data_IF_257924792173
#
_entry.id   IF_257924792173
#
_cell.length_a   1.000
_cell.length_b   1.000
_cell.length_c   1.000
_cell.angle_alpha   90.00
_cell.angle_beta   90.00
_cell.angle_gamma   90.00
#
_symmetry.space_group_name_H-M   'P 1'
#
loop_
_entity.id
_entity.type
_entity.pdbx_description
1 polymer ?
#
# COMPACT_ATOMS: atom_id res chain seq x y z
N UNK A 1 18.09 17.90 33.28
CA UNK A 1 16.85 18.22 32.35
C UNK A 1 17.35 17.35 30.98
N UNK A 2 16.67 16.45 30.44
CA UNK A 2 16.45 15.89 29.33
C UNK A 2 16.00 16.94 28.13
N UNK A 3 16.69 17.06 26.83
CA UNK A 3 16.33 17.57 25.80
C UNK A 3 15.29 16.14 25.16
N UNK A 4 14.15 16.34 24.69
CA UNK A 4 13.33 15.55 23.77
C UNK A 4 13.33 16.41 22.62
N UNK A 5 14.42 16.28 21.45
CA UNK A 5 13.74 16.80 20.16
C UNK A 5 13.36 15.46 19.52
N UNK A 6 12.22 15.93 18.45
CA UNK A 6 11.64 15.35 17.53
C UNK A 6 12.82 15.67 16.07
N UNK A 7 13.48 14.55 16.00
CA UNK A 7 14.61 14.55 14.63
C UNK A 7 13.89 14.36 13.83
N UNK A 8 13.89 15.36 12.21
CA UNK A 8 13.18 15.35 10.90
C UNK A 8 14.13 15.61 9.90
N UNK A 9 13.74 15.72 8.97
CA UNK A 9 14.26 15.92 7.69
C UNK A 9 15.48 14.47 7.38
N UNK A 10 16.72 14.84 6.71
CA UNK A 10 17.68 13.88 6.16
C UNK A 10 18.26 13.77 7.39
N UNK A 11 18.42 12.22 8.02
CA UNK A 11 19.01 12.17 9.52
C UNK A 11 20.48 11.06 9.19
N UNK A 12 20.33 10.84 8.00
CA UNK A 12 21.45 9.61 7.66
C UNK A 12 21.56 9.51 5.97
N UNK A 13 22.86 9.62 5.44
CA UNK A 13 23.03 9.26 3.99
C UNK A 13 24.72 8.77 3.54
N UNK A 14 24.92 7.81 3.40
CA UNK A 14 25.81 7.29 2.26
C UNK A 14 26.07 7.32 0.84
N UNK A 15 26.34 8.24 0.71
CA UNK A 15 26.27 9.02 -0.85
C UNK A 15 27.00 7.56 -1.64
N UNK A 16 28.13 7.02 -1.11
CA UNK A 16 28.66 5.87 -2.62
C UNK A 16 27.71 4.26 -2.07
N UNK A 17 27.06 4.09 -1.53
CA UNK A 17 26.28 3.30 -1.43
C UNK A 17 25.13 3.19 -2.07
N UNK A 18 23.95 4.61 -1.13
CA UNK A 18 22.48 5.02 -1.65
C UNK A 18 22.53 4.62 -2.99
N UNK A 19 21.29 4.74 -2.78
CA UNK A 19 20.44 4.58 -4.48
C UNK A 19 20.38 6.32 -4.81
N UNK A 20 20.29 7.20 -6.04
CA UNK A 20 20.32 8.49 -6.21
C UNK A 20 19.23 8.61 -6.52
N UNK A 21 17.74 9.58 -5.95
CA UNK A 21 16.77 9.12 -6.70
C UNK A 21 15.75 10.30 -6.13
N UNK A 22 14.56 10.68 -6.36
CA UNK A 22 13.20 11.15 -5.50
C UNK A 22 12.42 10.20 -5.10
N UNK A 23 12.00 10.56 -3.81
CA UNK A 23 11.29 9.84 -3.27
C UNK A 23 9.85 10.68 -3.33
N UNK A 24 8.42 9.89 -3.85
CA UNK A 24 7.22 10.40 -3.56
C UNK A 24 6.96 9.95 -2.34
N UNK A 25 5.73 10.29 -1.42
CA UNK A 25 5.32 9.92 -0.60
C UNK A 25 3.78 11.13 -0.27
N UNK A 26 3.22 10.40 0.67
CA UNK A 26 2.23 11.90 0.81
C UNK A 26 1.91 11.00 2.75
N UNK A 27 1.66 11.94 3.43
CA UNK A 27 1.31 12.05 4.79
C UNK A 27 -0.69 11.61 4.68
N UNK A 28 -1.05 10.71 5.19
CA UNK A 28 -2.68 10.31 5.22
C UNK A 28 -3.16 11.18 5.94
N UNK A 29 -4.23 11.79 4.85
CA UNK A 29 -5.37 12.60 5.06
C UNK A 29 -4.61 14.44 5.31
N UNK A 30 -3.42 14.10 4.39
CA UNK A 30 -2.88 15.75 3.93
C UNK A 30 -3.09 16.53 2.91
N UNK A 31 -2.85 17.43 2.60
CA UNK A 31 -3.33 18.39 1.31
C UNK A 31 -2.52 18.22 0.17
N UNK A 32 -0.98 17.24 0.73
CA UNK A 32 -0.39 17.39 -1.23
C UNK A 32 0.01 15.90 -0.99
N UNK A 33 0.60 15.57 -2.35
CA UNK A 33 1.86 14.74 -2.42
C UNK A 33 2.93 15.32 -2.61
N UNK A 34 4.18 15.00 -2.30
CA UNK A 34 5.02 15.22 -2.02
C UNK A 34 6.47 14.28 -2.71
N UNK A 35 6.89 15.50 -3.38
CA UNK A 35 8.37 14.31 -3.83
C UNK A 35 10.31 15.05 -3.50
N UNK A 36 10.59 14.44 -2.77
CA UNK A 36 11.41 15.02 -2.28
C UNK A 36 12.93 14.51 -3.15
N UNK A 37 14.05 15.46 -3.31
CA UNK A 37 15.24 14.59 -4.01
C UNK A 37 16.44 13.78 -2.30
N UNK A 38 17.41 13.37 -3.39
CA UNK A 38 18.17 12.47 -2.44
C UNK A 38 18.67 13.16 -0.89
N UNK A 39 18.69 14.12 -1.16
CA UNK A 39 19.10 15.24 0.06
C UNK A 39 17.93 15.65 0.90
N UNK A 40 16.70 14.91 0.67
CA UNK A 40 15.48 15.47 2.03
C UNK A 40 14.80 16.75 1.12
N UNK A 41 15.71 17.45 0.33
CA UNK A 41 14.78 18.83 -0.12
C UNK A 41 12.85 18.31 -0.95
N UNK A 42 12.67 19.04 -0.45
CA UNK A 42 11.15 19.20 -1.13
C UNK A 42 11.61 19.41 -2.54
N UNK A 43 11.63 18.77 -3.53
CA UNK A 43 11.48 19.26 -5.04
C UNK A 43 10.33 19.56 -6.03
N UNK A 44 9.13 18.85 -5.47
CA UNK A 44 7.81 19.12 -6.49
C UNK A 44 6.70 18.70 -5.43
N UNK A 45 5.18 19.34 -5.47
CA UNK A 45 4.68 18.92 -4.47
C UNK A 45 2.97 19.39 -5.72
N UNK A 46 1.89 18.52 -5.53
CA UNK A 46 0.97 18.24 -6.10
C UNK A 46 -0.32 18.33 -4.90
N UNK A 47 -1.07 19.15 -5.24
CA UNK A 47 -2.16 19.25 -4.47
C UNK A 47 -3.64 18.52 -4.84
N UNK A 48 -4.66 17.87 -4.35
CA UNK A 48 -5.74 17.28 -4.72
C UNK A 48 -6.20 18.04 -5.15
N UNK A 49 -7.76 17.88 -6.05
CA UNK A 49 -8.67 18.96 -6.27
C UNK A 49 -8.96 19.09 -4.93
N UNK A 50 -9.72 20.88 -5.32
CA UNK A 50 -10.27 21.58 -3.83
C UNK A 50 -11.58 20.53 -3.15
N UNK A 51 -11.07 20.30 -1.92
CA UNK A 51 -12.47 19.54 -1.19
C UNK A 51 -12.04 17.83 -1.67
N UNK A 52 -10.57 17.85 -1.56
CA UNK A 52 -10.10 16.11 -1.23
C UNK A 52 -9.47 16.19 -0.67
N UNK A 53 -8.41 15.10 0.34
CA UNK A 53 -7.77 15.38 0.56
C UNK A 53 -6.79 13.52 0.06
N UNK A 54 -5.49 14.20 0.24
CA UNK A 54 -4.56 13.25 -0.35
C UNK A 54 -4.44 12.20 0.40
N UNK A 55 -4.52 10.73 -0.24
CA UNK A 55 -3.87 9.67 0.45
C UNK A 55 -2.91 8.88 0.00
N UNK A 56 -2.81 8.58 -1.54
CA UNK A 56 -2.11 7.67 -1.62
C UNK A 56 -1.41 8.25 -3.22
N UNK A 57 0.04 7.64 -3.98
CA UNK A 57 0.15 8.09 -5.20
C UNK A 57 1.13 7.09 -5.18
N UNK A 58 1.51 6.85 -6.89
CA UNK A 58 2.57 6.25 -7.97
C UNK A 58 2.55 7.03 -8.82
N UNK A 59 3.67 7.54 -9.46
CA UNK A 59 4.42 8.12 -10.67
C UNK A 59 4.16 7.07 -11.35
N UNK A 60 3.97 7.54 -12.34
CA UNK A 60 3.66 6.87 -14.07
C UNK A 60 5.17 7.21 -14.73
N UNK A 61 5.31 6.76 -15.88
CA UNK A 61 6.17 6.58 -16.92
C UNK A 61 5.59 7.69 -17.97
N UNK A 62 4.44 7.92 -17.68
CA UNK A 62 4.35 9.00 -19.06
C UNK A 62 4.76 10.17 -18.34
N UNK A 63 5.06 10.22 -16.78
CA UNK A 63 5.34 11.85 -15.86
C UNK A 63 4.44 11.98 -15.27
N UNK A 64 3.00 11.69 -15.07
CA UNK A 64 1.98 11.40 -14.30
C UNK A 64 2.14 11.23 -13.15
N UNK A 65 1.03 11.58 -12.05
CA UNK A 65 0.97 10.96 -10.74
C UNK A 65 -0.74 10.57 -10.97
N UNK A 66 -0.33 8.98 -10.66
CA UNK A 66 -1.83 8.27 -10.05
C UNK A 66 -2.02 8.19 -9.37
N UNK A 67 -2.69 8.72 -8.41
CA UNK A 67 -3.58 9.56 -6.83
C UNK A 67 -4.56 8.57 -6.59
N UNK A 68 -4.63 8.29 -5.40
CA UNK A 68 -6.09 8.09 -4.78
C UNK A 68 -6.13 9.41 -3.82
N UNK A 69 -7.68 9.35 -3.40
CA UNK A 69 -7.87 10.94 -2.46
C UNK A 69 -9.46 10.43 -1.82
N UNK A 70 -9.64 11.24 -0.99
CA UNK A 70 -10.85 11.09 -0.30
C UNK A 70 -11.60 12.74 -0.07
N UNK A 71 -12.96 12.33 -0.93
CA UNK A 71 -13.62 13.84 -1.25
C UNK A 71 -14.84 13.66 0.16
N UNK A 72 -14.86 12.90 0.87
CA UNK A 72 -16.35 12.82 2.22
C UNK A 72 -17.24 12.60 1.50
N UNK A 73 -17.25 11.18 0.16
CA UNK A 73 -18.26 10.68 0.02
C UNK A 73 -18.05 9.28 -0.01
N UNK A 74 -17.17 9.16 0.77
CA UNK A 74 -17.16 7.94 0.84
C UNK A 74 -17.80 6.82 1.77
N UNK A 75 -18.19 5.37 1.45
CA UNK A 75 -19.16 4.47 1.88
C UNK A 75 -18.82 3.28 2.37
N UNK A 76 -18.97 3.00 3.41
CA UNK A 76 -18.43 1.36 4.02
C UNK A 76 -17.04 1.82 4.90
N UNK A 77 -17.66 0.74 5.74
CA UNK A 77 -16.59 1.19 6.48
C UNK A 77 -15.02 0.59 6.64
N UNK A 78 -14.74 1.20 5.78
CA UNK A 78 -12.80 0.40 5.49
C UNK A 78 -11.94 1.34 6.56
N UNK A 79 -12.31 1.22 7.96
CA UNK A 79 -11.50 1.80 9.14
C UNK A 79 -9.77 2.11 8.16
N UNK A 80 -9.33 3.02 8.31
CA UNK A 80 -7.95 3.38 8.02
C UNK A 80 -6.78 3.43 5.94
N UNK A 81 -7.87 3.06 5.16
CA UNK A 81 -7.89 2.97 3.72
C UNK A 81 -8.29 3.65 3.24
N UNK A 82 -9.70 4.44 3.67
CA UNK A 82 -10.87 4.83 2.45
C UNK A 82 -10.38 6.00 1.20
N UNK A 83 -10.56 5.71 0.17
CA UNK A 83 -10.23 6.93 -0.49
C UNK A 83 -11.85 6.83 -1.33
N UNK A 84 -12.23 7.89 -2.23
CA UNK A 84 -13.93 8.13 -3.05
C UNK A 84 -12.92 8.48 -4.72
N UNK A 85 -12.09 8.35 -4.81
CA UNK A 85 -11.11 9.20 -6.41
C UNK A 85 -10.31 8.33 -6.42
N UNK A 86 -9.90 7.90 -7.43
CA UNK A 86 -8.47 7.78 -8.37
C UNK A 86 -8.46 8.90 -9.11
N UNK A 87 -7.54 9.13 -9.80
CA UNK A 87 -6.99 10.59 -10.14
C UNK A 87 -6.08 10.47 -10.93
N UNK A 88 -5.55 10.73 -12.02
CA UNK A 88 -4.35 11.30 -12.76
C UNK A 88 -4.64 12.70 -12.55
N UNK A 89 -2.85 13.03 -11.93
CA UNK A 89 -2.26 14.61 -12.46
C UNK A 89 -1.13 14.75 -13.15
N UNK A 90 -1.29 15.43 -13.69
CA UNK A 90 -0.29 16.06 -14.63
C UNK A 90 0.60 16.67 -13.73
N UNK A 91 1.84 16.86 -14.30
CA UNK A 91 3.21 17.67 -13.70
C UNK A 91 2.81 19.26 -12.79
N UNK A 92 1.55 19.51 -13.48
CA UNK A 92 1.55 20.59 -13.33
C UNK A 92 -0.10 20.86 -12.31
N UNK A 93 -0.41 19.63 -11.92
CA UNK A 93 -1.37 19.23 -10.84
C UNK A 93 -2.93 19.22 -11.88
N UNK A 94 -2.73 19.40 -12.90
CA UNK A 94 -4.30 19.43 -14.06
C UNK A 94 -4.18 18.05 -13.65
N UNK A 95 -5.80 17.59 -13.36
CA UNK A 95 -6.80 16.28 -13.41
C UNK A 95 -6.77 16.25 -15.13
N UNK A 96 -6.36 14.95 -15.41
CA UNK A 96 -6.12 14.37 -16.77
C UNK A 96 -6.82 13.13 -16.63
N UNK A 97 -7.48 12.92 -15.56
CA UNK A 97 -8.28 11.35 -15.40
C UNK A 97 -8.86 11.60 -14.55
N UNK A 98 -10.16 11.16 -13.92
CA UNK A 98 -10.89 11.01 -12.67
C UNK A 98 -11.81 9.61 -12.92
N UNK A 99 -11.82 9.53 -11.65
CA UNK A 99 -12.73 7.65 -11.31
C UNK A 99 -13.01 8.03 -10.28
N UNK A 100 -14.10 8.22 -9.97
CA UNK A 100 -15.28 8.27 -8.50
C UNK A 100 -16.17 6.94 -8.07
N UNK A 101 -15.77 6.42 -6.68
CA UNK A 101 -16.61 5.64 -6.44
C UNK A 101 -16.66 5.36 -4.49
N UNK A 102 -17.58 6.01 -4.10
CA UNK A 102 -17.13 6.01 -2.80
C UNK A 102 -16.83 4.74 -1.95
N UNK A 103 -16.47 3.97 -2.28
CA UNK A 103 -16.06 2.22 -1.97
C UNK A 103 -14.69 2.17 -1.85
N UNK A 104 -14.29 3.19 -2.75
CA UNK A 104 -12.35 2.57 -3.17
C UNK A 104 -11.42 2.90 -1.61
N UNK A 105 -10.71 2.15 -1.88
CA UNK A 105 -9.44 2.33 -0.43
C UNK A 105 -8.41 1.54 -1.07
N UNK A 106 -7.17 1.71 -0.07
CA UNK A 106 -5.85 1.46 -0.35
C UNK A 106 -4.96 1.75 -1.43
N UNK A 107 -5.09 0.56 -2.27
CA UNK A 107 -3.98 0.33 -3.65
C UNK A 107 -4.91 0.63 -4.68
N UNK A 108 -4.36 0.89 -5.87
CA UNK A 108 -4.25 0.71 -7.09
C UNK A 108 -3.04 0.39 -8.07
N UNK A 109 -3.26 0.03 -8.78
CA UNK A 109 -2.07 -0.28 -10.41
C UNK A 109 -2.94 -0.03 -11.72
N UNK A 110 -1.64 1.05 -12.40
CA UNK A 110 -2.03 1.26 -14.03
C UNK A 110 -1.36 0.01 -14.92
N UNK A 111 -2.16 -1.07 -15.16
CA UNK A 111 -1.97 -1.73 -16.43
C UNK A 111 -0.90 -0.91 -17.68
N UNK A 112 0.08 -1.94 -18.33
CA UNK A 112 0.79 -1.28 -19.29
C UNK A 112 -0.27 -1.56 -20.76
N UNK A 113 -1.40 -2.20 -20.69
CA UNK A 113 -2.75 -1.62 -21.32
C UNK A 113 -3.53 -0.19 -21.55
N UNK A 114 -3.06 0.36 -20.29
CA UNK A 114 -4.07 1.42 -20.17
C UNK A 114 -4.76 1.86 -19.09
N UNK A 115 -5.46 0.11 -18.60
CA UNK A 115 -6.23 -0.18 -17.74
C UNK A 115 -6.04 0.14 -16.06
N UNK A 116 -6.77 0.40 -15.31
CA UNK A 116 -6.51 0.66 -14.09
C UNK A 116 -7.48 -0.10 -13.03
N UNK A 117 -6.59 -1.04 -12.13
CA UNK A 117 -7.01 -1.83 -10.88
C UNK A 117 -7.11 -1.05 -9.99
N UNK A 118 -8.40 -1.64 -9.09
CA UNK A 118 -9.18 -0.78 -7.93
C UNK A 118 -9.31 -1.54 -7.07
N UNK A 119 -9.12 -1.68 -5.78
CA UNK A 119 -9.89 -2.15 -4.57
C UNK A 119 -11.14 -1.15 -4.32
N UNK A 120 -12.07 -2.36 -3.99
CA UNK A 120 -13.44 -1.96 -3.80
C UNK A 120 -13.49 -2.59 -2.64
N UNK A 121 -14.43 -1.61 -1.63
CA UNK A 121 -15.26 -2.35 -0.26
C UNK A 121 -16.54 -3.40 -0.88
N UNK A 122 -17.10 -4.21 -0.48
CA UNK A 122 -18.55 -4.98 -0.93
C UNK A 122 -18.94 -5.27 0.06
N UNK A 123 -20.23 -4.79 0.32
CA UNK A 123 -21.15 -4.51 1.96
C UNK A 123 -21.69 -6.35 1.15
N UNK A 124 -21.92 -7.46 2.02
CA UNK A 124 -22.52 -8.48 1.81
C UNK A 124 -23.81 -8.49 2.49
N UNK A 125 -24.85 -9.15 1.72
CA UNK A 125 -26.09 -9.64 2.64
C UNK A 125 -25.88 -10.77 3.82
N UNK A 126 -26.78 -10.73 4.56
CA UNK A 126 -26.97 -11.46 5.66
C UNK A 126 -26.74 -12.61 5.23
N UNK A 127 -27.58 -13.49 4.44
CA UNK A 127 -26.79 -15.02 3.82
C UNK A 127 -25.84 -15.14 3.54
N UNK A 128 -25.12 -14.08 2.81
CA UNK A 128 -23.54 -14.47 2.23
C UNK A 128 -22.60 -14.44 3.96
N UNK A 129 -22.84 -13.10 4.39
CA UNK A 129 -22.39 -13.02 5.46
C UNK A 129 -22.22 -14.06 6.51
N UNK A 130 -23.56 -14.33 6.62
CA UNK A 130 -23.48 -15.37 7.66
C UNK A 130 -23.05 -17.06 7.42
N UNK A 131 -22.57 -17.29 5.87
CA UNK A 131 -21.85 -18.66 5.44
C UNK A 131 -20.37 -18.12 6.06
N UNK A 132 -19.67 -16.45 5.80
CA UNK A 132 -17.95 -16.51 6.11
C UNK A 132 -18.10 -16.32 7.79
N UNK A 133 -19.09 -15.84 8.21
CA UNK A 133 -19.09 -15.86 9.64
C UNK A 133 -19.41 -17.08 10.69
N UNK A 134 -19.91 -18.53 9.99
CA UNK A 134 -20.59 -19.24 10.53
C UNK A 134 -21.56 -19.34 11.47
N UNK A 135 -22.33 -18.49 11.66
CA UNK A 135 -23.26 -17.73 11.93
C UNK A 135 -23.78 -16.40 11.56
N UNK A 136 -24.11 -15.82 12.44
CA UNK A 136 -24.74 -14.52 12.35
C UNK A 136 -23.33 -13.87 13.20
N UNK A 137 -23.01 -12.66 12.17
CA UNK A 137 -21.57 -11.37 12.64
C UNK A 137 -22.16 -10.93 13.56
N UNK A 138 -21.31 -10.77 14.69
CA UNK A 138 -21.51 -10.20 15.65
C UNK A 138 -21.40 -8.09 14.94
N UNK A 139 -21.77 -7.92 13.86
CA UNK A 139 -21.93 -6.40 13.61
C UNK A 139 -23.48 -5.84 13.77
N UNK A 140 -23.42 -4.30 13.43
CA UNK A 140 -24.32 -3.61 13.73
C UNK A 140 -25.41 -4.33 13.10
N UNK A 141 -25.60 -4.57 11.76
CA UNK A 141 -26.91 -4.82 10.77
C UNK A 141 -26.64 -6.27 10.36
N UNK A 142 -25.58 -6.92 11.19
CA UNK A 142 -25.65 -8.87 10.90
C UNK A 142 -24.74 -8.52 9.51
N UNK A 143 -24.21 -8.05 8.77
CA UNK A 143 -23.75 -8.03 7.45
C UNK A 143 -22.07 -7.57 7.74
N UNK A 144 -21.21 -7.95 6.81
CA UNK A 144 -19.96 -7.67 6.64
C UNK A 144 -19.62 -7.32 5.36
N UNK A 145 -18.44 -6.73 5.53
CA UNK A 145 -17.76 -6.06 4.37
C UNK A 145 -16.35 -6.97 3.49
N UNK A 146 -16.53 -7.54 2.29
CA UNK A 146 -16.05 -8.21 1.93
C UNK A 146 -15.04 -7.13 0.74
N UNK A 147 -14.44 -7.65 -0.02
CA UNK A 147 -12.92 -7.02 -1.34
C UNK A 147 -13.96 -7.39 -2.68
N UNK A 148 -13.95 -6.53 -3.47
CA UNK A 148 -13.80 -6.23 -4.85
C UNK A 148 -12.35 -5.80 -5.66
N UNK A 149 -12.37 -6.25 -6.58
CA UNK A 149 -11.04 -5.64 -7.49
C UNK A 149 -12.12 -5.34 -8.82
N UNK A 150 -11.41 -3.95 -9.10
CA UNK A 150 -12.36 -3.52 -10.32
C UNK A 150 -11.27 -3.08 -11.20
N UNK A 151 -11.42 -3.56 -12.24
CA UNK A 151 -10.48 -2.99 -13.43
C UNK A 151 -11.53 -2.04 -14.46
N UNK A 152 -11.11 -0.93 -14.67
CA UNK A 152 -11.42 -0.06 -15.49
C UNK A 152 -10.86 0.57 -16.50
N UNK A 153 -11.46 1.42 -17.98
CA UNK A 153 -10.66 1.47 -18.96
C UNK A 153 -10.16 3.08 -18.58
N UNK A 154 -9.66 3.88 -19.74
CA UNK A 154 -9.54 5.07 -19.29
C UNK A 154 -10.76 5.59 -19.84
N UNK A 155 -12.02 5.24 -20.13
CA UNK A 155 -12.96 6.28 -20.24
C UNK A 155 -13.69 6.17 -19.02
N UNK A 156 -13.83 4.97 -18.08
CA UNK A 156 -13.90 5.29 -16.96
C UNK A 156 -14.78 3.82 -16.83
N UNK A 157 -14.81 2.88 -18.01
CA UNK A 157 -15.94 1.76 -17.85
C UNK A 157 -15.30 0.82 -17.06
N UNK A 158 -16.09 0.11 -16.54
CA UNK A 158 -15.43 -1.35 -15.43
C UNK A 158 -15.80 -2.08 -16.80
N UNK A 159 -15.06 -2.88 -17.02
CA UNK A 159 -14.67 -4.35 -17.78
C UNK A 159 -14.42 -5.50 -17.23
N UNK A 160 -13.98 -5.41 -15.95
CA UNK A 160 -13.68 -6.96 -15.43
C UNK A 160 -13.90 -6.24 -13.92
N UNK A 161 -14.20 -7.41 -13.07
CA UNK A 161 -14.27 -7.36 -11.65
C UNK A 161 -14.34 -8.69 -11.00
N UNK A 162 -14.00 -8.45 -9.78
CA UNK A 162 -13.73 -9.77 -8.67
C UNK A 162 -14.03 -9.58 -7.63
N UNK A 163 -15.17 -11.06 -7.19
CA UNK A 163 -15.53 -10.39 -5.74
C UNK A 163 -15.03 -11.79 -4.91
N UNK A 164 -14.48 -10.96 -3.89
CA UNK A 164 -13.54 -12.47 -3.30
C UNK A 164 -14.78 -13.52 -2.50
N UNK A 165 -15.86 -12.66 -2.00
CA UNK A 165 -16.75 -13.66 -1.38
C UNK A 165 -17.63 -14.95 -2.65
N UNK A 166 -16.96 -14.61 -3.65
CA UNK A 166 -17.05 -15.63 -4.78
C UNK A 166 -16.34 -16.59 -4.86
N UNK A 167 -14.81 -16.12 -4.55
CA UNK A 167 -14.12 -17.14 -4.80
C UNK A 167 -13.36 -17.64 -3.61
N UNK A 168 -13.40 -17.28 -2.30
CA UNK A 168 -12.64 -17.71 -1.33
C UNK A 168 -13.42 -18.79 -0.68
N UNK A 169 -12.91 -19.74 0.36
CA UNK A 169 -13.20 -21.16 0.69
C UNK A 169 -14.17 -20.16 2.04
N UNK A 170 -15.26 -20.18 2.70
CA UNK A 170 -15.44 -19.84 3.89
C UNK A 170 -14.95 -20.71 5.16
N UNK A 171 -14.49 -21.93 5.23
CA UNK A 171 -13.87 -22.68 6.01
C UNK A 171 -12.61 -22.47 6.01
N UNK A 172 -11.58 -21.66 4.96
CA UNK A 172 -10.28 -21.47 5.15
C UNK A 172 -10.13 -20.13 5.43
N UNK A 173 -10.75 -18.87 4.76
CA UNK A 173 -10.91 -17.50 5.11
C UNK A 173 -12.02 -17.01 5.84
N UNK A 174 -12.21 -17.60 7.13
CA UNK A 174 -13.41 -17.33 8.24
C UNK A 174 -13.22 -16.00 8.35
N UNK A 175 -14.43 -15.12 8.15
CA UNK A 175 -14.30 -13.70 9.17
C UNK A 175 -14.31 -14.05 10.96
N UNK A 176 -13.35 -13.13 11.08
CA UNK A 176 -13.31 -13.52 12.66
C UNK A 176 -13.51 -11.97 13.51
N UNK A 177 -14.66 -12.47 14.72
CA UNK A 177 -14.73 -11.18 15.36
C UNK A 177 -13.81 -10.49 16.19
N UNK A 178 -14.37 -8.96 15.90
CA UNK A 178 -13.20 -8.26 16.70
C UNK A 178 -11.81 -7.71 15.67
N UNK A 179 -11.88 -8.10 14.30
CA UNK A 179 -10.51 -7.99 13.84
C UNK A 179 -10.23 -6.81 12.78
N UNK A 180 -11.76 -5.76 12.75
CA UNK A 180 -11.68 -4.82 12.03
C UNK A 180 -13.14 -4.65 12.26
N UNK A 181 -13.81 -4.62 13.20
CA UNK A 181 -15.29 -4.22 12.91
C UNK A 181 -15.85 -5.19 12.35
N UNK A 182 -16.34 -4.64 10.90
CA UNK A 182 -17.35 -5.22 9.86
C UNK A 182 -16.44 -5.60 8.78
N UNK A 183 -15.06 -5.34 8.95
CA UNK A 183 -14.49 -5.78 8.22
C UNK A 183 -13.54 -7.33 7.78
N UNK A 184 -14.49 -8.25 6.77
CA UNK A 184 -13.72 -9.67 6.57
C UNK A 184 -12.15 -9.42 6.69
N UNK A 185 -11.34 -9.00 5.18
CA UNK A 185 -10.74 -9.16 4.47
C UNK A 185 -9.61 -8.06 4.82
N UNK A 186 -9.89 -6.69 4.58
CA UNK A 186 -9.39 -5.43 4.11
C UNK A 186 -8.17 -6.25 3.24
N UNK A 187 -8.65 -5.39 2.13
CA UNK A 187 -7.61 -5.64 1.14
C UNK A 187 -6.26 -4.33 1.08
N UNK A 188 -5.39 -4.80 1.37
CA UNK A 188 -4.52 -3.15 1.34
C UNK A 188 -3.30 -3.10 0.17
N UNK A 189 -3.26 -4.22 -0.77
CA UNK A 189 -2.44 -4.08 -1.77
C UNK A 189 -2.72 -5.03 -3.29
N UNK A 190 -2.17 -4.53 -4.16
CA UNK A 190 -2.98 -5.40 -5.32
C UNK A 190 -1.53 -4.85 -5.92
N UNK A 191 -0.79 -5.83 -6.92
CA UNK A 191 0.57 -5.78 -7.86
C UNK A 191 0.05 -6.63 -9.08
N UNK A 192 0.14 -5.96 -10.04
CA UNK A 192 0.27 -6.86 -11.57
C UNK A 192 1.77 -7.52 -11.74
N UNK A 193 1.14 -8.98 -11.67
CA UNK A 193 2.67 -10.24 -12.31
C UNK A 193 3.01 -9.52 -13.22
N UNK A 194 4.15 -10.07 -14.22
CA UNK A 194 4.34 -10.11 -15.80
C UNK A 194 3.48 -11.02 -16.26
N UNK A 195 3.05 -12.01 -15.97
CA UNK A 195 1.91 -12.67 -16.70
C UNK A 195 0.83 -12.19 -17.15
N UNK A 196 0.54 -11.22 -16.06
CA UNK A 196 -1.11 -10.26 -16.08
C UNK A 196 -1.46 -11.11 -14.61
N UNK A 197 -1.10 -11.80 -14.15
CA UNK A 197 -1.93 -12.14 -13.01
C UNK A 197 -1.71 -11.28 -11.94
N UNK A 198 -2.90 -10.96 -10.62
CA UNK A 198 -2.87 -10.62 -9.50
C UNK A 198 -2.30 -11.02 -8.51
N UNK A 199 -1.12 -10.59 -7.85
CA UNK A 199 -1.00 -10.62 -6.65
C UNK A 199 -1.63 -9.48 -5.29
N UNK A 200 -2.55 -10.36 -4.53
CA UNK A 200 -3.48 -9.77 -3.45
C UNK A 200 -3.20 -9.65 -1.95
N UNK A 201 -2.88 -8.97 -1.20
CA UNK A 201 -3.08 -9.20 0.40
C UNK A 201 -3.85 -8.32 1.23
N UNK A 202 -4.70 -9.47 1.67
CA UNK A 202 -5.75 -8.87 2.48
C UNK A 202 -4.88 -8.93 4.45
N UNK A 203 -5.07 -7.90 4.53
CA UNK A 203 -4.58 -7.38 6.21
C UNK A 203 -5.41 -8.45 7.27
N UNK A 204 -6.31 -8.72 7.55
CA UNK A 204 -7.55 -8.98 8.58
C UNK A 204 -6.66 -10.13 8.67
N UNK A 205 -6.39 -11.48 7.69
CA UNK A 205 -6.40 -12.72 8.01
C UNK A 205 -4.93 -13.30 7.67
N UNK A 206 -4.08 -11.99 7.21
CA UNK A 206 -2.83 -12.45 6.80
C UNK A 206 -2.56 -13.01 5.73
N UNK A 207 -3.35 -12.81 4.78
CA UNK A 207 -3.73 -13.36 3.69
C UNK A 207 -3.02 -13.26 2.46
N UNK A 208 -2.25 -13.70 1.97
CA UNK A 208 -1.91 -13.42 -0.01
C UNK A 208 -1.80 -14.41 -0.54
N UNK A 209 -2.36 -13.95 -1.94
CA UNK A 209 -3.03 -14.80 -3.06
C UNK A 209 -2.36 -14.46 -4.42
N UNK A 210 -2.54 -15.19 -5.44
CA UNK A 210 -2.44 -14.70 -6.85
C UNK A 210 -3.80 -15.29 -7.08
N UNK A 211 -4.35 -14.00 -7.99
CA UNK A 211 -5.32 -14.47 -8.72
C UNK A 211 -5.11 -14.94 -10.29
N UNK A 212 -5.48 -15.88 -10.73
CA UNK A 212 -5.18 -16.43 -12.40
C UNK A 212 -5.98 -15.25 -12.76
N UNK A 213 -6.28 -14.19 -13.74
CA UNK A 213 -6.50 -13.05 -13.83
C UNK A 213 -8.24 -13.34 -14.76
N UNK A 214 -7.55 -14.30 -16.10
CA UNK A 214 -8.90 -15.11 -16.87
C UNK A 214 -9.62 -15.84 -16.01
N UNK A 215 -9.55 -16.52 -15.80
CA UNK A 215 -10.42 -17.40 -14.59
C UNK A 215 -10.80 -17.11 -13.45
N UNK A 216 -10.55 -16.00 -12.55
CA UNK A 216 -11.19 -15.43 -11.37
C UNK A 216 -10.23 -16.44 -10.30
N UNK A 217 -9.76 -17.54 -10.59
CA UNK A 217 -9.50 -18.85 -9.45
C UNK A 217 -8.08 -17.85 -8.72
N UNK A 218 -8.23 -18.56 -7.30
CA UNK A 218 -6.74 -18.48 -6.46
C UNK A 218 -5.63 -19.77 -7.21
N UNK A 219 -4.80 -19.05 -7.54
CA UNK A 219 -4.10 -20.05 -8.33
C UNK A 219 -2.94 -20.34 -7.09
N UNK A 220 -2.73 -19.23 -5.87
CA UNK A 220 -1.49 -19.88 -5.22
C UNK A 220 -1.81 -19.04 -4.22
N UNK A 221 -1.41 -19.26 -2.76
CA UNK A 221 -1.75 -18.94 -1.88
C UNK A 221 -0.19 -18.45 -0.87
N UNK A 222 -0.29 -17.96 0.19
CA UNK A 222 0.78 -17.99 0.83
C UNK A 222 0.86 -18.85 2.01
N UNK A 223 1.38 -19.39 2.97
CA UNK A 223 1.18 -20.14 4.02
C UNK A 223 0.89 -19.24 5.32
N UNK A 224 -0.10 -19.25 5.82
CA UNK A 224 -0.85 -18.42 6.74
C UNK A 224 -0.07 -18.34 8.25
N UNK A 225 0.96 -18.75 8.38
CA UNK A 225 2.39 -18.70 9.32
C UNK A 225 3.14 -17.89 9.06
N UNK A 226 3.23 -17.26 7.46
CA UNK A 226 4.69 -17.10 7.14
C UNK A 226 4.70 -15.47 7.83
N UNK A 227 3.70 -14.49 7.94
CA UNK A 227 3.26 -13.16 8.26
C UNK A 227 2.10 -12.88 9.19
N UNK A 228 2.30 -11.72 9.44
CA UNK A 228 1.31 -11.34 10.26
C UNK A 228 0.90 -9.66 9.69
N UNK A 229 -0.73 -9.41 9.46
CA UNK A 229 -0.91 -8.83 8.32
C UNK A 229 0.07 -7.85 7.80
N UNK A 230 0.57 -7.77 6.93
CA UNK A 230 1.13 -7.67 5.98
C UNK A 230 0.82 -6.46 5.21
N UNK A 231 1.82 -6.15 4.46
CA UNK A 231 1.36 -4.99 3.10
C UNK A 231 2.54 -5.09 2.01
N UNK A 232 1.79 -4.37 1.15
CA UNK A 232 2.77 -4.32 0.08
C UNK A 232 3.70 -5.49 -0.69
N UNK A 233 2.72 -6.46 -0.84
CA UNK A 233 3.51 -7.59 -1.47
C UNK A 233 3.84 -6.98 -3.02
N UNK A 234 4.78 -7.25 -3.38
CA UNK A 234 5.35 -6.71 -4.74
C UNK A 234 6.40 -8.18 -5.44
N UNK A 235 6.26 -8.83 -7.10
CA UNK A 235 7.20 -9.29 -7.47
C UNK A 235 7.93 -8.27 -7.97
N UNK A 236 9.16 -9.19 -7.75
CA UNK A 236 10.24 -9.07 -8.12
C UNK A 236 10.69 -9.23 -9.91
N UNK A 237 12.22 -8.88 -10.37
CA UNK A 237 12.41 -9.27 -11.69
C UNK A 237 12.87 -10.46 -11.38
N UNK A 238 13.57 -11.19 -10.55
CA UNK A 238 14.07 -12.38 -10.26
C UNK A 238 12.80 -13.87 -9.83
N UNK A 239 11.52 -12.98 -10.30
CA UNK A 239 10.45 -13.46 -9.58
C UNK A 239 9.73 -14.15 -8.32
N UNK A 240 11.08 -13.60 -7.35
CA UNK A 240 10.66 -13.16 -5.80
C UNK A 240 8.90 -12.38 -5.36
N UNK A 241 9.02 -12.34 -4.05
CA UNK A 241 8.49 -12.14 -3.29
C UNK A 241 8.35 -10.91 -2.89
N UNK A 242 8.67 -9.57 -2.69
CA UNK A 242 9.35 -8.51 -1.22
C UNK A 242 7.94 -8.47 -0.75
N UNK A 243 7.91 -7.92 0.58
CA UNK A 243 7.01 -7.66 1.71
C UNK A 243 7.07 -6.78 2.72
N UNK A 244 6.60 -6.02 3.00
CA UNK A 244 6.21 -5.69 4.22
C UNK A 244 5.91 -6.52 5.75
N UNK A 245 6.15 -7.22 6.66
CA UNK A 245 5.45 -7.95 7.26
C UNK A 245 5.39 -7.24 8.19
N UNK A 246 4.11 -6.72 9.01
CA UNK A 246 3.84 -5.76 9.76
C UNK A 246 4.40 -6.15 11.73
N UNK A 247 4.10 -7.54 11.24
CA UNK A 247 3.98 -8.44 12.83
C UNK A 247 3.56 -7.87 13.73
N UNK A 248 1.96 -7.94 13.32
CA UNK A 248 0.93 -7.53 15.07
C UNK A 248 1.18 -9.28 15.86
N UNK A 249 1.02 -8.58 16.74
CA UNK A 249 1.06 -9.99 17.65
C UNK A 249 2.91 -10.35 18.35
N UNK A 250 3.99 -9.89 17.27
CA UNK A 250 5.11 -10.37 17.57
C UNK A 250 5.80 -8.85 17.86
N UNK A 251 5.42 -7.63 18.20
CA UNK A 251 5.90 -6.27 18.31
C UNK A 251 6.99 -5.84 17.73
N UNK A 252 7.29 -6.40 16.33
CA UNK A 252 8.41 -5.84 15.79
C UNK A 252 8.04 -6.46 14.37
N UNK A 253 8.00 -5.54 13.26
CA UNK A 253 8.56 -5.26 11.69
C UNK A 253 9.42 -6.28 11.11
N UNK A 254 9.33 -7.04 9.81
CA UNK A 254 10.23 -7.41 9.00
C UNK A 254 10.08 -6.60 7.54
N UNK A 255 11.09 -6.75 6.76
CA UNK A 255 11.34 -6.48 5.52
C UNK A 255 11.55 -8.11 4.89
N UNK A 256 10.70 -9.23 3.98
CA UNK A 256 10.74 -10.37 3.79
C UNK A 256 10.52 -10.51 2.39
N UNK A 257 11.97 -11.20 1.56
CA UNK A 257 11.42 -11.33 0.19
C UNK A 257 11.92 -12.85 0.28
N UNK A 258 10.53 -13.64 -0.30
CA UNK A 258 10.56 -15.00 -0.07
C UNK A 258 10.60 -16.14 -2.00
N UNK A 259 10.53 -16.81 -2.00
CA UNK A 259 11.07 -17.05 -3.42
C UNK A 259 8.70 -18.09 -3.81
N UNK A 260 8.73 -17.89 -4.50
CA UNK A 260 7.41 -18.06 -5.05
C UNK A 260 7.02 -19.20 -4.96
N UNK A 261 7.79 -20.88 -5.09
CA UNK A 261 7.46 -22.07 -5.22
C UNK A 261 7.84 -22.44 -4.18
N UNK A 262 9.05 -22.22 -3.79
CA UNK A 262 9.11 -22.77 -2.01
C UNK A 262 8.53 -22.28 -0.95
N UNK A 263 8.12 -21.10 -0.57
CA UNK A 263 7.85 -20.12 -0.26
C UNK A 263 8.64 -19.85 1.22
N UNK A 264 10.45 -20.48 0.55
CA UNK A 264 11.14 -20.10 1.96
C UNK A 264 11.15 -18.43 1.90
N UNK A 265 11.90 -17.64 2.82
CA UNK A 265 12.25 -16.78 3.29
C UNK A 265 13.59 -16.72 2.34
N UNK A 266 14.17 -16.18 1.83
CA UNK A 266 15.49 -16.27 1.21
C UNK A 266 16.31 -14.88 1.82
N UNK A 267 15.41 -13.53 1.90
CA UNK A 267 15.88 -12.71 2.28
C UNK A 267 15.34 -12.05 3.57
N UNK A 268 15.73 -11.51 4.49
CA UNK A 268 14.92 -10.97 5.90
C UNK A 268 15.70 -9.43 6.00
N UNK A 269 15.10 -8.77 6.43
CA UNK A 269 15.30 -7.20 7.25
C UNK A 269 14.70 -7.29 8.55
N UNK A 270 15.46 -6.86 9.63
CA UNK A 270 14.44 -6.20 10.71
C UNK A 270 15.52 -5.23 11.65
N UNK A 271 14.33 -4.75 12.66
CA UNK A 271 15.46 -3.65 13.43
C UNK A 271 16.72 -4.70 14.33
N UNK A 272 17.81 -3.71 15.04
CA UNK A 272 18.59 -4.35 15.22
C UNK A 272 18.56 -3.10 16.82
N UNK A 273 18.29 -3.25 17.88
CA UNK A 273 17.10 -4.21 18.62
C UNK A 273 15.73 -4.54 17.62
N UNK A 274 15.50 -5.60 17.19
CA UNK A 274 14.40 -5.73 16.87
C UNK A 274 13.54 -4.86 16.92
N UNK A 275 12.73 -4.41 18.28
CA UNK A 275 11.61 -3.70 18.11
C UNK A 275 12.05 -2.22 18.35
N UNK A 276 13.55 -1.73 17.59
CA UNK A 276 13.99 -0.69 16.91
C UNK A 276 12.92 -0.51 15.83
N UNK A 277 12.14 -1.68 15.13
CA UNK A 277 11.72 -1.29 13.46
C UNK A 277 10.09 -2.03 13.95
N UNK A 278 9.06 -1.14 14.33
CA UNK A 278 7.90 -1.59 14.43
C UNK A 278 6.64 -0.48 13.94
N UNK A 279 6.12 -0.92 12.49
CA UNK A 279 4.85 -0.07 11.99
C UNK A 279 4.11 -1.54 11.94
N UNK A 280 2.78 -1.14 13.26
CA UNK A 280 1.42 -2.38 13.28
C UNK A 280 0.64 -2.40 12.08
N UNK A 281 0.59 -1.19 10.91
CA UNK A 281 -0.28 -1.50 9.65
C UNK A 281 0.30 -0.43 9.36
N UNK A 282 -0.14 0.58 8.07
CA UNK A 282 0.13 0.94 6.65
C UNK A 282 1.71 0.15 6.27
N UNK A 283 2.65 0.89 5.38
CA UNK A 283 4.47 1.05 4.93
C UNK A 283 4.13 -0.10 4.04
N UNK A 284 5.48 -0.19 3.53
CA UNK A 284 6.02 -0.75 2.09
C UNK A 284 7.08 -1.02 2.27
N UNK A 285 7.66 -1.70 1.52
CA UNK A 285 9.28 -2.03 0.39
C UNK A 285 9.10 -1.96 -0.99
N UNK A 286 10.53 -1.26 -1.23
CA UNK A 286 10.83 -1.35 -2.76
C UNK A 286 12.23 -1.80 -2.35
N UNK A 287 11.83 -2.88 -3.86
CA UNK A 287 13.69 -3.56 -4.25
C UNK A 287 13.99 -1.87 -4.90
N UNK A 288 15.44 -1.62 -4.85
CA UNK A 288 16.10 -0.21 -6.02
C UNK A 288 16.74 -0.95 -7.01
N UNK A 289 17.15 -0.03 -7.98
CA UNK A 289 18.05 -0.53 -8.92
C UNK A 289 19.46 -0.99 -8.94
N UNK A 290 19.95 -0.43 -7.66
CA UNK A 290 21.51 -0.92 -7.21
C UNK A 290 21.17 -1.70 -6.11
N UNK A 291 20.16 -2.84 -5.81
CA UNK A 291 19.72 -4.28 -5.39
C UNK A 291 19.64 -3.21 -3.51
N UNK A 292 19.26 -2.34 -3.10
CA UNK A 292 19.10 -2.28 -2.01
C UNK A 292 17.52 -2.10 -1.88
N UNK A 293 16.85 -1.99 -0.62
CA UNK A 293 15.32 -2.05 -0.65
C UNK A 293 15.17 -0.85 0.47
N UNK A 294 14.21 0.33 -0.40
CA UNK A 294 13.94 1.39 0.34
C UNK A 294 12.40 0.54 1.69
N UNK A 295 12.64 1.12 2.68
CA UNK A 295 11.58 0.78 3.56
C UNK A 295 11.07 2.02 4.00
N UNK A 296 9.40 2.24 3.83
CA UNK A 296 8.53 3.04 4.13
C UNK A 296 8.09 2.27 5.53
N UNK A 297 8.19 2.81 6.93
CA UNK A 297 7.75 2.94 8.30
C UNK A 297 7.08 3.66 8.36
N UNK A 298 5.85 3.45 7.98
CA UNK A 298 4.79 4.33 7.88
C UNK A 298 4.31 4.65 8.62
N UNK A 299 4.08 4.30 10.03
CA UNK A 299 3.68 4.72 11.41
C UNK A 299 4.00 5.90 11.94
N UNK A 300 5.47 6.08 12.45
CA UNK A 300 6.57 7.00 12.16
C UNK A 300 6.73 7.73 10.99
N UNK A 301 6.34 7.55 10.12
CA UNK A 301 6.90 8.59 8.80
C UNK A 301 8.22 8.94 8.47
N UNK A 302 9.19 7.13 8.88
CA UNK A 302 10.17 7.50 8.74
C UNK A 302 10.58 6.74 7.37
N UNK A 303 11.88 6.71 6.41
CA UNK A 303 12.05 5.86 5.18
C UNK A 303 13.30 5.96 5.55
N UNK A 304 13.43 4.48 4.84
CA UNK A 304 15.17 4.23 5.13
C UNK A 304 15.30 3.15 4.15
N UNK A 305 16.62 3.56 3.73
CA UNK A 305 17.33 2.16 2.64
C UNK A 305 18.36 1.07 3.15
N UNK A 306 18.40 0.25 2.94
CA UNK A 306 19.32 -1.01 3.41
C UNK A 306 19.51 -1.60 2.11
N UNK A 307 21.04 -1.67 2.44
CA UNK A 307 21.83 -2.85 1.81
C UNK A 307 21.35 -4.53 1.45
N UNK A 308 21.47 -5.11 0.84
CA UNK A 308 21.33 -6.63 0.91
C UNK A 308 22.03 -7.61 2.25
N UNK A 309 23.40 -6.53 2.79
CA UNK A 309 23.85 -6.88 3.87
C UNK A 309 23.51 -6.15 5.25
N UNK A 310 22.12 -5.50 4.96
CA UNK A 310 21.60 -5.08 6.15
C UNK A 310 21.77 -3.60 6.46
N UNK A 311 22.42 -3.05 5.98
CA UNK A 311 22.79 -1.79 6.72
C UNK A 311 22.31 -0.81 6.20
N UNK A 312 22.51 0.32 6.69
CA UNK A 312 21.15 1.61 6.88
C UNK A 312 22.25 2.67 6.16
N UNK A 313 21.77 2.69 4.88
CA UNK A 313 22.65 3.54 4.01
C UNK A 313 21.74 4.83 3.50
N UNK A 314 21.02 5.69 3.40
CA UNK A 314 19.89 6.65 4.26
C UNK A 314 18.93 6.27 4.78
N UNK A 315 18.31 7.81 5.71
CA UNK A 315 17.66 7.72 6.40
C UNK A 315 16.66 9.38 6.26
N UNK A 316 15.37 8.79 6.27
CA UNK A 316 14.76 10.75 6.27
C UNK A 316 13.68 10.26 7.28
N UNK A 317 13.32 10.96 8.16
CA UNK A 317 12.06 10.93 8.68
C UNK A 317 11.23 12.39 8.15
N UNK A 318 10.26 12.41 8.37
CA UNK A 318 9.22 13.46 7.64
C UNK A 318 8.48 14.76 8.56
N UNK A 319 8.99 15.56 7.95
CA UNK A 319 8.89 16.98 8.92
C UNK A 319 7.14 16.94 8.82
N UNK A 320 6.56 15.93 7.28
CA UNK A 320 4.96 16.67 7.70
C UNK A 320 4.02 16.20 8.58
N UNK A 321 2.92 16.75 9.09
CA UNK A 321 2.29 17.00 10.17
C UNK A 321 1.00 17.36 9.79
N UNK A 322 -0.21 16.32 9.80
CA UNK A 322 -1.61 16.80 9.41
C UNK A 322 -2.17 16.97 10.93
N UNK A 323 -3.42 17.42 11.32
CA UNK A 323 -4.46 17.11 11.88
C UNK A 323 -5.09 16.46 11.65
N UNK A 324 -6.01 15.34 12.65
CA UNK A 324 -6.45 14.12 11.92
C UNK A 324 -7.62 14.13 13.31
N UNK A 325 -8.78 13.96 13.32
CA UNK A 325 -9.59 13.65 14.42
C UNK A 325 -8.96 13.98 16.04
N UNK A 326 -8.66 15.30 15.99
CA UNK A 326 -7.95 15.92 17.16
C UNK A 326 -6.32 15.46 17.48
N UNK A 327 -6.03 14.55 16.66
CA UNK A 327 -4.64 13.91 16.70
C UNK A 327 -4.02 14.52 15.44
N UNK A 328 -2.52 14.80 16.20
CA UNK A 328 -1.47 15.52 15.11
C UNK A 328 -0.62 13.73 14.81
N UNK A 329 -0.94 13.89 13.56
CA UNK A 329 -0.89 12.54 12.33
C UNK A 329 0.41 13.13 11.64
N UNK A 330 1.32 11.64 11.38
CA UNK A 330 2.25 11.85 10.41
C UNK A 330 2.47 10.65 9.46
N UNK A 331 1.61 9.73 10.16
CA UNK A 331 1.59 8.77 9.14
C UNK A 331 1.29 8.80 7.35
N UNK A 332 2.32 7.79 6.69
CA UNK A 332 2.43 7.75 5.58
C UNK A 332 2.50 6.49 4.91
N UNK A 333 1.62 6.27 3.70
CA UNK A 333 0.33 4.55 3.78
C UNK A 333 2.10 3.97 2.94
N UNK A 334 2.89 4.85 2.04
CA UNK A 334 4.03 4.17 1.62
C UNK A 334 5.13 5.15 0.74
N UNK A 335 5.83 4.71 0.56
CA UNK A 335 6.64 5.77 -0.17
C UNK A 335 7.74 5.03 -1.28
N UNK A 336 7.65 5.66 -2.55
CA UNK A 336 8.64 5.55 -3.32
C UNK A 336 9.61 6.07 -4.00
N UNK A 337 10.49 5.26 -4.51
CA UNK A 337 11.31 6.22 -5.11
C UNK A 337 12.05 5.75 -6.23
N UNK A 338 11.90 7.02 -7.21
CA UNK A 338 12.41 6.92 -8.39
C UNK A 338 13.66 7.67 -9.02
N UNK A 339 14.68 6.65 -9.76
CA UNK A 339 15.43 7.48 -10.73
C UNK A 339 15.46 8.86 -11.53
N UNK A 340 16.46 9.46 -11.67
CA UNK A 340 16.41 10.74 -11.96
C UNK A 340 15.83 10.18 -13.78
N UNK A 341 16.22 9.45 -13.90
CA UNK A 341 15.98 9.29 -15.31
C UNK A 341 14.90 8.63 -16.08
N UNK A 342 14.29 7.96 -14.52
CA UNK A 342 12.65 7.20 -15.11
C UNK A 342 11.83 8.00 -15.89
N UNK A 343 10.65 7.88 -16.11
CA UNK A 343 9.37 8.09 -16.99
C UNK A 343 8.90 9.23 -16.81
N UNK A 344 8.85 9.28 -15.04
CA UNK A 344 7.89 9.76 -13.83
C UNK A 344 8.98 10.87 -13.60
N UNK A 345 10.09 11.35 -13.65
CA UNK A 345 11.04 11.68 -13.46
C UNK A 345 12.00 12.49 -14.50
N UNK A 346 12.14 12.11 -15.43
CA UNK A 346 12.88 12.26 -16.61
C UNK A 346 12.53 13.86 -17.09
N UNK A 347 13.27 15.22 -17.13
CA UNK A 347 13.40 16.30 -17.35
C UNK A 347 12.84 17.16 -16.64
N UNK A 348 12.05 16.74 -15.14
CA UNK A 348 11.49 17.40 -14.12
C UNK A 348 11.69 17.77 -13.44
N UNK A 349 12.37 16.94 -12.97
CA UNK A 349 13.68 17.73 -11.51
C UNK A 349 14.90 17.18 -11.09
#
# INVERSE_FOLDING_TARGET
MGYSQFVSGLTHIDRDRAFPGFTLFTTMSGEAFNLIDFKGKLVHQWSPPAGCQAYYARGQDNGNLLAQCVDGTEEGGAAGGRASAALELDWDGNVVWDYRNPRLHHDHVRRVNGKTILIAAEPLDRETSSRFAHGDPETKDGTILSESLIEVTPAGETVWDWHAHEHLDPELERYRIGSGGDQWLHANAVCEMPDGNLVVSFNTLSLVIVIDKPTGKVAWRLNPDTTRSQHNPTVLENGHLLMFDNGNGRNYSRIIELDFDTQEIVWEYTGNPRDSFYSMNISGAQRLPNGNTLVCEGRSARFFEVTPEKDIVWEYVSPFVVDHLEQRSRAVFRAHRYAADSGFIRGRA
#
